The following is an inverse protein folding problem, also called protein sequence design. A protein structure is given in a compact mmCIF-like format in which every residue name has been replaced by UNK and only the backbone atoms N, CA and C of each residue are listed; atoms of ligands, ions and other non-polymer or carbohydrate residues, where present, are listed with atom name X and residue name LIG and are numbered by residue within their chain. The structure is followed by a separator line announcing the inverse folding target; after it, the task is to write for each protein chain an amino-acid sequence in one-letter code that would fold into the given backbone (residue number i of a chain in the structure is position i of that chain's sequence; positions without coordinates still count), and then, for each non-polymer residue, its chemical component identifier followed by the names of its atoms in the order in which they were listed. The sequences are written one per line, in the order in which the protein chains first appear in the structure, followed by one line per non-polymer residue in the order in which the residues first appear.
data_IF_319821360378
#
_entry.id   IF_319821360378
#
_cell.length_a   1.000
_cell.length_b   1.000
_cell.length_c   1.000
_cell.angle_alpha   90.00
_cell.angle_beta   90.00
_cell.angle_gamma   90.00
#
_symmetry.space_group_name_H-M   'P 1'
#
loop_
_entity.id
_entity.type
_entity.pdbx_description
1 polymer ?
#
# COMPACT_ATOMS: atom_id res chain seq x y z
N UNK A 1 -63.28 6.78 10.77
CA UNK A 1 -61.57 6.48 11.40
C UNK A 1 -60.98 5.40 10.66
N UNK A 2 -61.39 4.35 11.11
CA UNK A 2 -61.50 2.90 10.68
C UNK A 2 -60.42 2.52 9.46
N UNK A 3 -60.97 3.22 8.52
CA UNK A 3 -59.95 3.30 7.15
C UNK A 3 -58.53 4.17 7.11
N UNK A 4 -58.99 4.75 7.95
CA UNK A 4 -57.10 5.50 8.32
C UNK A 4 -56.23 4.70 9.40
N UNK A 5 -56.96 4.16 10.10
CA UNK A 5 -56.14 3.12 10.92
C UNK A 5 -55.68 1.67 10.44
N UNK A 6 -56.70 1.22 9.50
CA UNK A 6 -56.29 -0.18 8.80
C UNK A 6 -54.89 0.33 7.38
N UNK A 7 -55.46 1.12 6.93
CA UNK A 7 -54.02 1.91 5.84
C UNK A 7 -52.76 1.88 6.94
N UNK A 8 -52.81 2.34 7.89
CA UNK A 8 -51.16 3.06 8.62
C UNK A 8 -50.85 1.31 9.21
N UNK A 9 -51.83 0.68 9.79
CA UNK A 9 -51.70 -1.12 10.09
C UNK A 9 -50.80 -1.65 8.74
N UNK A 10 -51.32 -1.37 7.91
CA UNK A 10 -50.68 -2.25 6.46
C UNK A 10 -49.62 -1.65 6.20
N UNK A 11 -49.39 -0.19 6.45
CA UNK A 11 -48.30 0.80 6.33
C UNK A 11 -47.37 0.28 6.94
N UNK A 12 -47.31 -0.12 8.33
CA UNK A 12 -46.14 -0.48 9.48
C UNK A 12 -45.86 -2.02 9.04
N UNK A 13 -46.84 -2.87 9.09
CA UNK A 13 -46.48 -4.39 8.95
C UNK A 13 -45.71 -4.27 7.13
N UNK A 14 -46.18 -3.59 6.45
CA UNK A 14 -45.22 -3.85 5.41
C UNK A 14 -43.85 -3.60 5.63
N UNK A 15 -43.58 -2.29 6.07
CA UNK A 15 -42.41 -0.99 6.40
C UNK A 15 -41.42 -1.99 7.22
N UNK A 16 -41.79 -3.23 8.69
CA UNK A 16 -41.43 -3.70 9.06
C UNK A 16 -40.82 -5.29 8.49
N UNK A 17 -42.08 -5.82 8.02
CA UNK A 17 -41.78 -6.97 6.65
C UNK A 17 -40.30 -6.73 5.82
N UNK A 18 -40.87 -5.24 5.21
CA UNK A 18 -39.20 -4.90 4.09
C UNK A 18 -38.20 -4.96 5.12
N UNK A 19 -37.91 -4.02 5.97
CA UNK A 19 -37.10 -3.45 7.26
C UNK A 19 -36.16 -5.38 7.47
N UNK A 20 -36.95 -6.37 7.85
CA UNK A 20 -36.70 -7.24 8.30
C UNK A 20 -35.47 -8.51 7.54
N UNK A 21 -36.82 -7.85 6.55
CA UNK A 21 -36.07 -8.90 5.03
C UNK A 21 -34.99 -8.29 4.30
N UNK A 22 -34.90 -7.08 4.30
CA UNK A 22 -33.69 -6.07 3.42
C UNK A 22 -32.32 -6.44 4.58
N UNK A 23 -32.82 -6.04 6.19
CA UNK A 23 -31.74 -6.77 7.23
C UNK A 23 -30.99 -8.15 6.76
N UNK A 24 -32.12 -9.13 6.63
CA UNK A 24 -31.72 -10.49 6.61
C UNK A 24 -30.72 -10.65 5.38
N UNK A 25 -31.55 -10.26 3.97
CA UNK A 25 -30.69 -10.27 3.01
C UNK A 25 -29.26 -10.24 2.76
N UNK A 26 -28.71 -8.40 3.17
CA UNK A 26 -27.94 -7.65 3.71
C UNK A 26 -26.75 -8.99 4.32
N UNK A 27 -27.04 -9.41 5.65
CA UNK A 27 -26.52 -10.74 6.22
C UNK A 27 -26.59 -11.99 5.53
N UNK A 28 -27.12 -12.40 4.59
CA UNK A 28 -27.26 -13.12 3.34
C UNK A 28 -25.79 -13.00 2.76
N UNK A 29 -25.62 -12.07 2.15
CA UNK A 29 -24.81 -11.48 1.29
C UNK A 29 -23.22 -12.19 1.70
N UNK A 30 -23.38 -11.90 3.10
CA UNK A 30 -22.12 -11.99 3.85
C UNK A 30 -21.81 -13.73 4.29
N UNK A 31 -23.04 -14.27 4.81
CA UNK A 31 -23.00 -15.46 5.55
C UNK A 31 -23.99 -16.04 5.10
N UNK A 32 -24.15 -17.26 5.06
CA UNK A 32 -23.35 -18.15 6.00
C UNK A 32 -21.42 -18.49 5.23
N UNK A 33 -20.94 -18.90 5.67
CA UNK A 33 -19.65 -18.90 5.99
C UNK A 33 -19.18 -20.12 4.63
N UNK A 34 -19.88 -21.07 5.08
CA UNK A 34 -20.50 -22.89 4.92
C UNK A 34 -21.46 -23.29 4.43
N UNK A 35 -22.08 -24.35 3.74
CA UNK A 35 -23.36 -24.79 3.62
C UNK A 35 -24.04 -24.78 4.52
N UNK A 36 -24.82 -24.35 4.95
CA UNK A 36 -25.79 -24.61 6.26
C UNK A 36 -26.87 -25.54 5.49
N UNK A 37 -27.79 -26.21 6.25
CA UNK A 37 -28.99 -26.72 5.73
C UNK A 37 -29.82 -26.50 6.85
N UNK A 38 -30.96 -25.56 6.77
CA UNK A 38 -32.62 -25.57 7.78
C UNK A 38 -33.40 -26.11 7.35
N UNK A 39 -33.61 -27.37 7.67
CA UNK A 39 -34.78 -28.11 7.30
C UNK A 39 -35.15 -28.25 5.72
N UNK A 40 -35.67 -28.38 4.81
CA UNK A 40 -35.59 -28.92 3.50
C UNK A 40 -35.01 -27.68 2.93
N UNK A 41 -34.41 -26.39 3.37
CA UNK A 41 -33.50 -25.68 2.38
C UNK A 41 -32.01 -25.43 2.85
N UNK A 42 -30.74 -25.43 2.16
CA UNK A 42 -30.18 -25.56 1.90
C UNK A 42 -29.11 -24.45 1.39
N UNK A 43 -28.98 -23.22 2.58
CA UNK A 43 -28.14 -22.18 1.54
C UNK A 43 -26.89 -22.85 1.56
N UNK A 44 -26.51 -21.91 0.40
CA UNK A 44 -24.69 -21.99 0.06
C UNK A 44 -24.10 -20.59 0.38
N UNK A 45 -22.88 -21.06 0.52
CA UNK A 45 -21.98 -19.63 1.19
C UNK A 45 -22.53 -18.53 0.71
N UNK A 46 -22.57 -17.66 1.40
CA UNK A 46 -22.83 -16.10 0.68
C UNK A 46 -22.23 -15.34 -0.50
N UNK A 47 -22.95 -14.81 -1.03
CA UNK A 47 -22.32 -14.51 -2.25
C UNK A 47 -21.23 -13.81 -2.37
N UNK A 48 -21.00 -12.75 -1.43
CA UNK A 48 -19.84 -12.25 -1.34
C UNK A 48 -18.65 -12.90 -0.65
N UNK A 49 -18.75 -13.87 0.10
CA UNK A 49 -17.91 -14.65 0.90
C UNK A 49 -17.37 -15.99 -0.16
N UNK A 50 -18.35 -16.13 -1.40
CA UNK A 50 -17.99 -17.23 -2.62
C UNK A 50 -17.06 -16.59 -3.68
N UNK A 51 -17.15 -15.52 -3.81
CA UNK A 51 -16.44 -14.50 -4.61
C UNK A 51 -15.43 -13.58 -4.01
N UNK A 52 -15.18 -14.10 -2.95
CA UNK A 52 -13.75 -12.73 -2.04
C UNK A 52 -12.65 -12.47 -2.97
N UNK A 53 -12.12 -13.31 -3.54
CA UNK A 53 -10.82 -13.47 -4.17
C UNK A 53 -10.66 -12.47 -5.10
N UNK A 54 -11.55 -13.15 -5.89
CA UNK A 54 -12.55 -12.04 -7.65
C UNK A 54 -12.84 -10.79 -6.99
N UNK A 55 -13.06 -10.52 -5.92
CA UNK A 55 -13.60 -9.17 -5.81
C UNK A 55 -12.07 -8.58 -5.37
N UNK A 56 -11.61 -9.13 -4.30
CA UNK A 56 -10.34 -8.28 -3.94
C UNK A 56 -9.16 -8.32 -5.19
N UNK A 57 -9.09 -9.19 -6.10
CA UNK A 57 -8.50 -8.89 -7.15
C UNK A 57 -8.74 -7.33 -8.18
N UNK A 58 -9.88 -7.87 -8.29
CA UNK A 58 -10.51 -6.17 -8.77
C UNK A 58 -10.44 -4.74 -8.42
N UNK A 59 -10.68 -4.76 -6.76
CA UNK A 59 -10.47 -4.11 -6.03
C UNK A 59 -8.88 -3.70 -5.73
N UNK A 60 -8.12 -4.64 -5.51
CA UNK A 60 -7.33 -4.14 -5.77
C UNK A 60 -6.15 -3.82 -7.07
N UNK A 61 -7.06 -3.94 -8.34
CA UNK A 61 -6.30 -3.63 -9.60
C UNK A 61 -6.95 -2.39 -9.42
N UNK A 62 -7.80 -1.90 -9.32
CA UNK A 62 -8.66 -0.51 -9.41
C UNK A 62 -7.90 0.56 -8.30
N UNK A 63 -7.87 0.18 -7.46
CA UNK A 63 -7.18 0.78 -5.92
C UNK A 63 -5.72 1.05 -6.96
N UNK A 64 -4.53 0.00 -7.36
CA UNK A 64 -3.46 0.19 -8.24
C UNK A 64 -3.37 0.90 -9.40
N UNK A 65 -4.49 0.98 -9.44
CA UNK A 65 -4.78 2.05 -11.34
C UNK A 65 -4.53 3.44 -10.79
N UNK A 66 -5.59 3.68 -10.22
CA UNK A 66 -6.03 4.96 -9.10
C UNK A 66 -4.82 5.65 -7.94
N UNK A 67 -4.50 4.92 -7.46
CA UNK A 67 -3.40 5.25 -5.88
C UNK A 67 -1.77 5.53 -6.50
N UNK A 68 -1.51 4.55 -7.01
CA UNK A 68 -0.14 4.13 -7.53
C UNK A 68 -0.01 4.72 -9.41
N UNK A 69 -0.52 5.88 -9.78
CA UNK A 69 -0.58 6.60 -11.15
C UNK A 69 1.33 6.96 -10.71
N UNK A 70 1.92 7.45 -11.80
CA UNK A 70 3.25 8.04 -11.86
C UNK A 70 3.20 9.10 -11.36
N UNK A 71 2.26 10.71 -11.17
CA UNK A 71 2.52 11.05 -11.05
C UNK A 71 2.66 11.10 -8.73
N UNK A 72 1.36 9.96 -8.30
CA UNK A 72 1.42 10.11 -6.70
C UNK A 72 2.71 9.68 -6.33
N UNK A 73 3.42 8.49 -7.51
CA UNK A 73 4.55 7.83 -7.11
C UNK A 73 5.83 8.97 -7.31
N UNK A 74 5.74 10.06 -7.98
CA UNK A 74 6.70 11.12 -8.13
C UNK A 74 6.48 11.77 -7.19
N UNK A 75 5.54 12.43 -6.31
CA UNK A 75 5.26 13.43 -5.30
C UNK A 75 5.39 12.79 -3.97
N UNK A 76 5.40 11.33 -3.93
CA UNK A 76 5.76 10.01 -3.04
C UNK A 76 7.29 10.26 -2.62
N UNK A 77 8.31 10.29 -4.38
CA UNK A 77 9.61 9.81 -4.31
C UNK A 77 10.14 11.33 -3.79
N UNK A 78 9.60 12.46 -4.36
CA UNK A 78 9.82 13.75 -4.14
C UNK A 78 9.80 14.34 -2.44
N UNK A 79 8.88 13.07 -1.81
CA UNK A 79 8.88 13.62 -0.33
C UNK A 79 9.98 13.95 0.24
N UNK A 80 10.09 14.43 1.82
CA UNK A 80 11.29 14.65 2.01
C UNK A 80 11.42 13.20 3.43
N UNK A 81 10.40 12.53 3.43
CA UNK A 81 10.11 11.37 4.22
C UNK A 81 10.93 10.34 3.61
N UNK A 82 10.57 10.10 2.12
CA UNK A 82 11.43 9.04 1.79
C UNK A 82 12.49 9.45 1.68
N UNK A 83 13.37 10.78 1.12
CA UNK A 83 14.58 10.99 1.61
C UNK A 83 15.36 10.82 2.53
N UNK A 84 14.58 10.82 3.55
CA UNK A 84 14.91 10.63 5.00
C UNK A 84 15.08 9.07 4.90
N UNK A 85 14.10 8.49 4.62
CA UNK A 85 14.42 6.66 4.62
C UNK A 85 15.40 6.41 3.88
N UNK A 86 15.57 6.70 2.92
CA UNK A 86 16.87 6.36 1.50
C UNK A 86 18.14 7.16 2.53
N UNK A 87 18.21 8.08 3.00
CA UNK A 87 19.64 8.10 3.45
C UNK A 87 19.77 7.46 4.92
N UNK A 88 18.71 7.22 5.59
CA UNK A 88 18.88 6.85 6.95
C UNK A 88 20.00 5.46 6.53
N UNK A 89 18.32 4.60 5.36
CA UNK A 89 18.90 3.15 4.92
C UNK A 89 20.57 3.03 3.97
N UNK A 90 20.74 3.91 3.35
CA UNK A 90 21.88 3.99 2.75
C UNK A 90 23.24 4.52 4.02
N UNK A 91 22.70 5.47 5.10
CA UNK A 91 23.98 5.30 5.61
C UNK A 91 24.36 4.27 6.51
N UNK A 92 23.17 2.73 6.53
CA UNK A 92 23.13 2.27 7.55
C UNK A 92 23.52 0.88 6.38
N UNK A 93 23.33 0.84 5.48
CA UNK A 93 23.94 0.24 4.40
C UNK A 93 26.09 0.34 4.63
N UNK A 94 26.45 1.39 4.05
CA UNK A 94 27.44 1.84 4.09
C UNK A 94 28.41 1.40 5.14
N UNK A 95 27.28 1.58 5.87
CA UNK A 95 28.45 1.65 7.19
C UNK A 95 28.48 0.33 8.13
N UNK A 96 27.66 -0.45 7.86
CA UNK A 96 27.12 -2.34 7.60
C UNK A 96 28.92 -2.71 7.14
N UNK A 97 28.53 -2.00 5.58
CA UNK A 97 29.73 -2.86 4.48
C UNK A 97 30.97 -2.40 4.48
N UNK A 98 31.40 -0.69 5.14
CA UNK A 98 32.59 -0.56 5.40
C UNK A 98 33.10 -1.52 6.63
N UNK A 99 32.18 -1.67 8.20
CA UNK A 99 32.55 -2.44 9.15
C UNK A 99 32.91 -3.79 8.87
N UNK A 100 31.74 -4.27 7.99
CA UNK A 100 32.10 -5.54 7.70
C UNK A 100 33.77 -6.14 6.54
N UNK A 101 34.00 -4.71 5.95
CA UNK A 101 35.06 -5.24 4.73
C UNK A 101 36.24 -4.65 5.29
N UNK A 102 36.20 -3.90 6.23
CA UNK A 102 37.51 -3.22 6.56
C UNK A 102 37.70 -2.65 8.24
N UNK A 103 36.51 -3.02 8.85
CA UNK A 103 36.37 -2.57 10.30
C UNK A 103 36.37 -0.99 10.20
N UNK A 104 36.26 -0.69 11.36
CA UNK A 104 35.39 0.60 11.76
C UNK A 104 36.67 1.54 11.14
N UNK A 105 36.25 2.18 10.12
CA UNK A 105 37.47 3.14 9.55
C UNK A 105 37.52 4.17 9.67
N UNK A 106 37.90 4.33 11.17
CA UNK A 106 38.38 5.35 11.90
C UNK A 106 39.78 4.77 13.10
N UNK A 107 39.58 3.25 12.73
CA UNK A 107 40.86 2.35 13.88
C UNK A 107 41.66 2.38 12.47
N UNK A 108 41.80 1.97 11.36
CA UNK A 108 42.49 2.14 10.30
C UNK A 108 43.43 3.42 9.76
N UNK A 109 42.97 3.70 10.13
CA UNK A 109 44.08 5.27 10.10
C UNK A 109 44.36 5.98 11.18
N UNK A 110 45.49 6.12 10.86
CA UNK A 110 46.96 6.63 11.74
C UNK A 110 46.30 7.69 13.10
N UNK A 111 46.75 8.02 13.99
CA UNK A 111 45.91 9.59 14.97
C UNK A 111 46.12 10.44 14.08
N UNK A 112 47.64 10.33 13.14
CA UNK A 112 47.69 11.89 12.58
C UNK A 112 47.01 11.94 11.60
N UNK A 113 46.64 11.59 10.76
CA UNK A 113 45.53 11.12 9.32
C UNK A 113 44.24 11.57 10.09
N UNK A 114 43.88 10.92 11.10
CA UNK A 114 42.28 11.36 12.05
C UNK A 114 41.50 12.20 11.51
N UNK A 115 42.13 13.45 11.19
CA UNK A 115 41.18 14.84 10.98
C UNK A 115 41.27 14.76 9.62
N UNK A 116 42.15 14.75 8.54
CA UNK A 116 41.64 14.86 7.68
C UNK A 116 40.92 13.41 6.95
N UNK A 117 41.02 12.35 7.30
CA UNK A 117 39.87 11.85 6.87
C UNK A 117 38.68 11.76 7.66
N UNK A 118 38.32 12.20 8.47
CA UNK A 118 36.74 13.13 9.16
C UNK A 118 36.35 14.07 8.17
N UNK A 119 37.25 15.05 7.70
CA UNK A 119 37.24 16.02 6.97
C UNK A 119 36.83 15.15 5.49
N UNK A 120 37.74 14.52 4.83
CA UNK A 120 36.97 13.77 3.55
C UNK A 120 35.88 12.80 3.66
N UNK A 121 35.61 12.27 4.81
CA UNK A 121 34.43 11.49 4.74
C UNK A 121 33.37 12.55 4.75
N UNK A 122 33.49 13.46 5.89
CA UNK A 122 32.34 14.49 5.71
C UNK A 122 31.98 15.22 4.51
N UNK A 123 33.19 15.50 3.40
CA UNK A 123 33.12 16.00 2.33
C UNK A 123 32.10 15.58 1.23
N UNK A 124 32.92 13.66 1.24
CA UNK A 124 32.00 12.52 0.57
C UNK A 124 30.82 12.29 0.47
N UNK A 125 30.44 12.31 2.11
CA UNK A 125 29.16 12.24 2.41
C UNK A 125 28.39 13.65 1.95
N UNK A 126 28.62 14.57 1.83
CA UNK A 126 27.69 16.01 1.45
C UNK A 126 27.54 16.16 0.22
N UNK A 127 28.43 15.44 -0.94
CA UNK A 127 28.90 15.60 -2.05
C UNK A 127 27.95 14.69 -2.62
N UNK A 128 28.08 13.26 -1.83
CA UNK A 128 27.21 11.82 -2.20
C UNK A 128 25.35 12.59 -2.22
N UNK A 129 24.95 13.33 -1.02
CA UNK A 129 23.78 13.72 -0.54
C UNK A 129 23.52 14.92 -1.82
N UNK A 130 23.87 15.58 -1.87
CA UNK A 130 24.27 16.83 -3.48
C UNK A 130 23.45 15.91 -4.53
N UNK A 131 24.82 15.28 -5.44
CA UNK A 131 24.71 14.75 -6.42
C UNK A 131 23.53 13.17 -5.89
N UNK A 132 23.21 12.47 -5.01
CA UNK A 132 21.66 12.14 -5.30
C UNK A 132 20.70 12.38 -5.45
N UNK A 133 20.73 13.45 -4.62
CA UNK A 133 19.39 14.87 -4.27
C UNK A 133 19.18 15.10 -5.77
N UNK A 134 20.25 15.71 -6.66
CA UNK A 134 19.87 16.06 -7.83
C UNK A 134 19.60 15.48 -8.78
N UNK A 135 19.97 13.80 -8.64
CA UNK A 135 19.87 12.92 -9.64
C UNK A 135 17.79 12.58 -9.51
N UNK A 136 17.58 12.18 -8.24
CA UNK A 136 16.21 12.61 -7.95
C UNK A 136 15.55 13.43 -8.50
N UNK A 137 15.59 14.80 -8.51
CA UNK A 137 14.93 15.83 -9.20
C UNK A 137 15.02 15.53 -10.87
N UNK A 138 15.98 14.94 -11.47
CA UNK A 138 15.79 15.10 -12.62
C UNK A 138 15.24 14.03 -13.80
N UNK A 139 14.76 14.60 -14.67
CA UNK A 139 13.97 14.21 -15.95
C UNK A 139 14.71 12.59 -16.26
N UNK A 140 15.91 12.40 -15.92
CA UNK A 140 16.63 10.93 -16.37
C UNK A 140 16.16 9.77 -15.21
N UNK A 141 15.97 10.23 -14.10
CA UNK A 141 15.30 9.12 -12.79
C UNK A 141 13.87 8.89 -12.67
N UNK A 142 13.10 10.00 -13.37
CA UNK A 142 11.31 9.78 -13.49
C UNK A 142 11.80 9.14 -15.14
N UNK A 143 12.39 9.31 -15.46
CA UNK A 143 12.24 8.23 -17.08
C UNK A 143 12.59 6.76 -16.91
N UNK A 144 13.59 6.58 -15.57
CA UNK A 144 13.92 4.82 -15.09
C UNK A 144 12.82 4.78 -14.27
N UNK A 145 12.46 5.25 -13.36
CA UNK A 145 11.44 4.77 -12.93
C UNK A 145 10.25 4.63 -13.57
N UNK A 146 9.67 5.49 -14.59
CA UNK A 146 8.60 5.00 -15.51
C UNK A 146 9.13 3.49 -16.49
N UNK A 147 10.00 3.38 -16.96
CA UNK A 147 10.89 2.11 -16.97
C UNK A 147 10.36 0.96 -16.48
N UNK A 148 11.23 0.97 -15.43
CA UNK A 148 10.48 0.12 -13.93
C UNK A 148 9.42 0.07 -14.01
N UNK A 149 8.60 1.08 -13.63
CA UNK A 149 7.02 0.33 -13.19
C UNK A 149 6.35 -0.30 -14.30
N UNK A 150 6.57 0.55 -15.64
CA UNK A 150 6.00 0.02 -17.16
C UNK A 150 6.26 -1.80 -16.86
N UNK A 151 7.99 -2.17 -16.70
CA UNK A 151 8.51 -3.09 -17.23
C UNK A 151 7.55 -4.10 -16.84
N UNK A 152 7.60 -3.86 -14.54
CA UNK A 152 6.49 -4.95 -13.56
C UNK A 152 5.05 -5.21 -14.04
N UNK A 153 4.90 -3.60 -14.56
CA UNK A 153 3.51 -3.75 -14.56
C UNK A 153 2.96 -4.72 -16.25
N UNK A 154 3.98 -4.93 -17.06
CA UNK A 154 3.81 -5.73 -18.06
C UNK A 154 4.61 -7.48 -17.96
N UNK A 155 5.26 -7.73 -17.11
CA UNK A 155 5.75 -9.16 -16.58
C UNK A 155 4.78 -9.66 -15.63
N UNK A 156 3.73 -8.94 -14.87
CA UNK A 156 2.69 -8.88 -13.87
C UNK A 156 1.57 -8.84 -14.40
N UNK A 157 1.00 -8.52 -15.02
CA UNK A 157 -0.14 -8.48 -15.90
C UNK A 157 -0.36 -9.81 -16.63
N UNK A 158 -0.60 -11.00 -15.90
CA UNK A 158 -0.63 -12.21 -17.10
C UNK A 158 -0.88 -13.43 -15.84
#
# INVERSE_FOLDING_TARGET
MDAFVQILQQALLGGAVGYGTNWLAIRLLFRPYERVKVGPFSFGPGVFVRHQEKLAREVARIAAESILTVDTLKEKLASAELREYFEDKLEGYLRAKADEEWGPPAELVPEELRREYRELVLYARGRLREEVDRFIESDEFARAVEGAVTDVLEHHGR
#
